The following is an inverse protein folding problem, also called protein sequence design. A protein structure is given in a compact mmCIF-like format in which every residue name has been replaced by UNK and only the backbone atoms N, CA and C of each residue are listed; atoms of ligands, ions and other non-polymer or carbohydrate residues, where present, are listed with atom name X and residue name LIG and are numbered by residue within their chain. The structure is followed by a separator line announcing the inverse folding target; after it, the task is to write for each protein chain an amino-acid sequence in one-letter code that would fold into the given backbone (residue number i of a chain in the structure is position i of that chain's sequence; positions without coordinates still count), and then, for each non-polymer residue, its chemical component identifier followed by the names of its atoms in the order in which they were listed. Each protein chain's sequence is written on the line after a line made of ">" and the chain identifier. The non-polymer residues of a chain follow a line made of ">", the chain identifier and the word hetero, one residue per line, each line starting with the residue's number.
data_IF_862674302984
#
_entry.id   IF_862674302984
#
_cell.length_a   1.000
_cell.length_b   1.000
_cell.length_c   1.000
_cell.angle_alpha   90.00
_cell.angle_beta   90.00
_cell.angle_gamma   90.00
#
_symmetry.space_group_name_H-M   'P 1'
#
loop_
_entity.id
_entity.type
_entity.pdbx_description
1 polymer ?
#
# COMPACT_ATOMS: atom_id res chain seq x y z
N UNK A 1 -1.31 19.32 -26.09
CA UNK A 1 -1.66 21.04 -24.84
C UNK A 1 -0.40 20.74 -24.06
N UNK A 2 -0.15 21.81 -24.39
CA UNK A 2 0.79 22.81 -22.85
C UNK A 2 0.39 24.05 -22.65
N UNK A 3 0.16 23.37 -21.19
CA UNK A 3 -0.04 24.64 -20.24
C UNK A 3 1.05 25.62 -20.10
N UNK A 4 0.90 26.61 -20.47
CA UNK A 4 1.93 27.78 -20.72
C UNK A 4 2.36 28.08 -19.12
N UNK A 5 1.29 28.03 -17.96
CA UNK A 5 1.89 28.58 -16.76
C UNK A 5 0.08 28.18 -16.33
N UNK A 6 0.36 27.80 -15.02
CA UNK A 6 -1.00 26.98 -14.21
C UNK A 6 -1.87 28.25 -13.74
N UNK A 7 -3.68 28.48 -13.51
CA UNK A 7 -4.05 29.17 -12.89
C UNK A 7 -3.72 30.16 -11.73
N UNK A 8 -4.09 31.52 -12.13
CA UNK A 8 -3.24 32.11 -10.69
C UNK A 8 -4.07 32.43 -9.61
N UNK A 9 -5.25 32.19 -9.51
CA UNK A 9 -6.13 31.67 -8.28
C UNK A 9 -5.64 30.55 -7.60
N UNK A 10 -5.45 29.56 -8.20
CA UNK A 10 -3.99 28.21 -7.96
C UNK A 10 -2.85 28.43 -7.50
N UNK A 11 -2.19 29.16 -8.03
CA UNK A 11 -1.15 29.65 -7.33
C UNK A 11 -1.25 30.55 -5.93
N UNK A 12 -2.08 31.32 -5.52
CA UNK A 12 -2.56 32.61 -4.85
C UNK A 12 -2.97 31.44 -3.59
N UNK A 13 -4.09 30.67 -3.98
CA UNK A 13 -4.49 29.75 -2.75
C UNK A 13 -3.56 28.90 -2.39
N UNK A 14 -2.60 28.10 -3.01
CA UNK A 14 -1.33 27.59 -2.59
C UNK A 14 -0.39 28.36 -1.59
N UNK A 15 -0.55 29.63 -2.35
CA UNK A 15 0.34 30.24 -1.45
C UNK A 15 0.42 30.90 -0.30
N UNK A 16 -0.81 30.98 -0.19
CA UNK A 16 -1.64 31.44 1.04
C UNK A 16 -1.85 30.18 2.04
N UNK A 17 -2.26 29.01 1.34
CA UNK A 17 -2.07 27.61 2.15
C UNK A 17 -0.87 27.51 2.88
N UNK A 18 0.19 27.74 2.19
CA UNK A 18 1.54 28.00 2.74
C UNK A 18 2.07 28.84 4.02
N UNK A 19 1.53 30.29 3.60
CA UNK A 19 1.99 30.93 4.55
C UNK A 19 0.86 31.29 6.31
N UNK A 20 0.14 30.66 5.63
CA UNK A 20 -0.62 30.55 6.88
C UNK A 20 -0.07 29.07 8.10
N UNK A 21 0.47 28.92 7.39
CA UNK A 21 1.60 27.44 8.14
C UNK A 21 0.00 26.05 8.34
N UNK A 22 -0.41 26.22 7.74
CA UNK A 22 -1.84 25.19 7.36
C UNK A 22 -1.31 23.98 6.57
N UNK A 23 -0.20 24.08 5.85
CA UNK A 23 1.20 22.90 5.06
C UNK A 23 1.47 21.85 6.40
N UNK A 24 2.02 22.46 7.24
CA UNK A 24 2.87 22.03 8.28
C UNK A 24 1.99 21.46 9.55
N UNK A 25 0.92 22.35 9.38
CA UNK A 25 -0.20 21.54 10.33
C UNK A 25 -0.88 20.38 9.91
N UNK A 26 -0.88 20.17 8.59
CA UNK A 26 -1.60 19.49 7.59
C UNK A 26 -0.88 18.18 7.86
N UNK A 27 0.30 18.22 7.44
CA UNK A 27 1.50 17.22 7.47
C UNK A 27 2.26 16.47 8.80
N UNK A 28 2.02 17.82 9.93
CA UNK A 28 1.85 16.73 11.09
C UNK A 28 0.87 15.84 11.04
N UNK A 29 -0.18 16.18 10.77
CA UNK A 29 -1.51 15.80 11.33
C UNK A 29 -1.50 14.29 10.58
N UNK A 30 -0.92 14.37 9.21
CA UNK A 30 -1.17 13.26 8.23
C UNK A 30 0.23 12.34 8.95
N UNK A 31 1.05 12.49 9.31
CA UNK A 31 2.63 11.32 10.17
C UNK A 31 2.19 11.27 11.29
N UNK A 32 1.16 11.45 12.23
CA UNK A 32 0.74 10.70 13.22
C UNK A 32 -0.43 9.86 12.52
N UNK A 33 -1.23 10.30 11.80
CA UNK A 33 -2.41 8.93 11.25
C UNK A 33 -1.40 8.11 10.60
N UNK A 34 -0.67 8.49 9.33
CA UNK A 34 0.22 7.07 8.73
C UNK A 34 1.06 6.42 9.30
N UNK A 35 1.74 6.82 10.81
CA UNK A 35 1.92 6.35 11.47
C UNK A 35 1.95 5.15 12.87
N UNK A 36 0.54 5.33 13.05
CA UNK A 36 -0.53 5.03 13.44
C UNK A 36 -1.09 3.95 12.74
N UNK A 37 -1.30 3.77 11.26
CA UNK A 37 -1.51 2.81 10.47
C UNK A 37 -0.59 2.01 9.84
N UNK A 38 0.71 2.49 9.79
CA UNK A 38 2.00 1.73 9.74
C UNK A 38 2.45 0.57 10.91
N UNK A 39 1.78 1.03 12.16
CA UNK A 39 1.77 -0.15 12.99
C UNK A 39 1.41 -1.09 13.52
N UNK A 40 -0.11 -0.48 12.88
CA UNK A 40 -0.93 -1.58 12.69
C UNK A 40 -1.15 -2.79 11.76
N UNK A 41 -0.33 -2.05 10.48
CA UNK A 41 -0.22 -2.85 9.73
C UNK A 41 0.99 -3.77 9.32
N UNK A 42 2.31 -3.49 10.05
CA UNK A 42 3.49 -4.01 10.17
C UNK A 42 3.17 -5.55 11.38
N UNK A 43 2.57 -4.91 12.42
CA UNK A 43 1.93 -6.28 13.14
C UNK A 43 1.02 -7.04 12.72
N UNK A 44 0.54 -6.36 11.80
CA UNK A 44 -1.21 -7.46 11.29
C UNK A 44 -0.20 -7.84 9.84
N UNK A 45 1.01 -7.89 9.45
CA UNK A 45 1.74 -8.86 8.80
C UNK A 45 2.15 -9.92 9.39
N UNK A 46 2.89 -9.21 10.40
CA UNK A 46 3.59 -10.23 10.81
C UNK A 46 2.52 -11.46 11.92
N UNK A 47 1.76 -10.94 11.89
CA UNK A 47 0.47 -11.95 12.68
C UNK A 47 -0.21 -12.86 11.71
N UNK A 48 -1.08 -12.17 10.87
CA UNK A 48 -1.59 -13.06 9.76
C UNK A 48 -1.05 -13.01 8.35
N UNK A 49 0.25 -12.88 7.78
CA UNK A 49 0.51 -13.12 6.74
C UNK A 49 2.09 -13.84 7.03
N UNK A 50 2.51 -14.44 7.79
CA UNK A 50 3.86 -15.37 8.09
C UNK A 50 4.20 -16.16 7.37
N UNK A 51 3.30 -16.07 6.01
CA UNK A 51 4.05 -17.31 4.83
C UNK A 51 4.47 -16.21 3.55
N UNK A 52 4.68 -14.69 4.03
CA UNK A 52 5.33 -13.78 3.07
C UNK A 52 6.40 -13.18 3.86
N UNK A 53 7.76 -13.00 2.91
CA UNK A 53 8.18 -12.56 3.74
C UNK A 53 8.56 -10.50 3.16
N UNK A 54 8.43 -9.82 4.08
CA UNK A 54 8.41 -8.36 4.18
C UNK A 54 9.55 -8.37 3.47
N UNK A 55 10.04 -7.08 3.09
CA UNK A 55 10.71 -5.89 2.76
C UNK A 55 11.28 -5.85 3.79
N UNK A 56 12.43 -4.83 3.60
CA UNK A 56 13.66 -3.84 4.67
C UNK A 56 12.85 -2.63 4.83
N UNK A 57 11.64 -2.48 5.26
CA UNK A 57 10.35 -1.20 5.05
C UNK A 57 10.70 -0.08 6.68
N UNK A 58 11.54 0.78 6.41
CA UNK A 58 11.64 1.47 7.87
C UNK A 58 10.58 2.72 7.29
N UNK A 59 9.69 2.75 6.95
CA UNK A 59 8.31 4.02 6.61
C UNK A 59 8.21 3.72 5.20
N UNK A 60 7.03 4.90 4.87
CA UNK A 60 6.54 5.05 3.83
C UNK A 60 5.11 4.92 4.10
N UNK A 61 4.43 4.27 2.61
CA UNK A 61 3.03 4.59 2.85
C UNK A 61 2.83 3.29 2.56
N UNK A 62 3.41 2.11 2.35
CA UNK A 62 3.25 0.82 1.33
C UNK A 62 4.02 -0.33 2.27
N UNK A 63 3.73 -1.67 2.19
CA UNK A 63 4.65 -3.33 2.02
C UNK A 63 4.39 -3.77 1.10
N UNK A 64 6.20 -4.30 0.80
CA UNK A 64 6.46 -4.88 -0.39
C UNK A 64 6.61 -6.38 0.55
N UNK A 65 5.80 -7.22 -0.10
CA UNK A 65 5.91 -8.86 0.45
C UNK A 65 6.21 -10.02 -1.02
N UNK A 66 7.43 -10.94 -0.12
CA UNK A 66 7.83 -11.83 -1.49
C UNK A 66 6.87 -13.51 -0.78
N UNK A 67 6.37 -14.09 -1.82
CA UNK A 67 5.51 -15.10 -1.58
C UNK A 67 6.86 -16.19 -2.15
N UNK A 68 6.91 -17.47 -1.88
CA UNK A 68 7.10 -18.81 -2.17
C UNK A 68 7.72 -18.49 -3.78
N UNK A 69 8.56 -19.18 -4.38
CA UNK A 69 9.07 -19.16 -5.65
C UNK A 69 8.06 -19.40 -6.85
N UNK A 70 7.20 -20.19 -6.50
CA UNK A 70 6.07 -20.81 -7.17
C UNK A 70 4.46 -19.84 -6.96
N UNK A 71 4.69 -18.77 -6.43
CA UNK A 71 3.39 -18.53 -6.08
C UNK A 71 3.82 -16.71 -6.89
N UNK A 72 2.40 -16.59 -7.82
CA UNK A 72 2.34 -15.85 -8.88
C UNK A 72 0.90 -14.94 -8.17
N UNK A 73 1.78 -13.27 -7.90
CA UNK A 73 1.21 -12.38 -7.34
C UNK A 73 0.34 -11.80 -8.57
N UNK A 74 0.26 -11.79 -9.04
CA UNK A 74 -0.93 -11.40 -10.68
C UNK A 74 -1.96 -12.57 -10.37
N UNK A 75 -2.11 -14.10 -10.18
CA UNK A 75 -3.35 -14.87 -10.16
C UNK A 75 -3.98 -14.33 -8.59
N UNK A 76 -3.09 -13.79 -7.76
CA UNK A 76 -3.03 -13.76 -6.53
C UNK A 76 -3.98 -12.54 -6.02
N UNK A 77 -3.73 -11.14 -6.99
CA UNK A 77 -4.03 -10.28 -6.96
C UNK A 77 -5.71 -10.11 -7.20
N UNK A 78 -5.78 -10.84 -8.54
CA UNK A 78 -7.03 -11.19 -9.44
C UNK A 78 -7.89 -11.95 -8.26
N UNK A 79 -7.51 -12.91 -7.93
CA UNK A 79 -8.25 -13.89 -6.47
C UNK A 79 -8.87 -12.74 -5.64
N UNK A 80 -7.72 -12.28 -5.13
CA UNK A 80 -8.16 -10.90 -3.90
C UNK A 80 -9.39 -9.89 -4.39
N UNK A 81 -9.29 -9.54 -5.87
CA UNK A 81 -9.80 -8.55 -6.26
C UNK A 81 -11.60 -8.91 -6.46
N UNK A 82 -11.53 -10.21 -6.41
CA UNK A 82 -12.99 -10.85 -6.18
C UNK A 82 -13.55 -10.85 -4.83
N UNK A 83 -12.40 -10.71 -3.61
CA UNK A 83 -13.29 -10.52 -1.96
C UNK A 83 -13.19 -8.83 -2.13
N UNK A 84 -12.84 -8.43 -2.75
CA UNK A 84 -13.23 -6.83 -2.42
C UNK A 84 -12.00 -5.99 -2.21
N UNK A 85 -10.46 -7.18 -1.92
CA UNK A 85 -9.12 -6.28 -1.63
C UNK A 85 -8.23 -6.00 -2.90
N UNK A 86 -7.41 -4.96 -3.01
CA UNK A 86 -6.48 -4.27 -3.92
C UNK A 86 -5.21 -4.71 -3.61
N UNK A 87 -4.58 -5.32 -3.94
CA UNK A 87 -2.94 -5.13 -4.22
C UNK A 87 -2.14 -5.64 -5.49
N UNK A 88 -1.11 -4.75 -5.51
CA UNK A 88 -0.57 -4.40 -6.57
C UNK A 88 0.68 -5.43 -6.82
N UNK A 89 0.39 -6.16 -7.70
CA UNK A 89 1.67 -7.31 -8.27
C UNK A 89 2.61 -6.29 -8.32
N UNK A 90 4.12 -7.26 -8.24
CA UNK A 90 5.31 -6.77 -8.07
C UNK A 90 5.90 -6.39 -9.85
N UNK A 91 5.72 -6.97 -10.75
CA UNK A 91 6.18 -6.69 -12.33
C UNK A 91 5.38 -5.16 -12.57
N UNK A 92 4.66 -4.54 -11.91
CA UNK A 92 4.29 -3.66 -12.54
C UNK A 92 5.52 -2.33 -12.09
N UNK A 93 6.12 -2.59 -11.25
CA UNK A 93 7.42 -1.58 -10.76
C UNK A 93 8.46 -2.11 -11.26
N UNK A 94 8.76 -2.90 -12.26
CA UNK A 94 9.95 -3.77 -12.62
C UNK A 94 9.71 -3.74 -14.31
N UNK A 95 11.02 -3.06 -14.88
CA UNK A 95 11.43 -3.10 -16.24
C UNK A 95 12.15 -4.21 -16.59
N UNK A 96 11.65 -5.18 -16.89
CA UNK A 96 12.37 -6.24 -17.12
C UNK A 96 12.44 -7.18 -16.52
N UNK A 97 12.61 -8.65 -16.06
CA UNK A 97 12.92 -10.15 -15.19
C UNK A 97 12.63 -10.01 -14.14
N UNK A 98 11.29 -9.66 -13.55
CA UNK A 98 11.19 -9.44 -12.31
C UNK A 98 10.36 -11.59 -11.79
N UNK A 99 10.82 -11.28 -10.38
CA UNK A 99 9.83 -12.57 -9.85
C UNK A 99 8.87 -12.18 -9.46
N UNK A 100 7.79 -13.36 -9.87
CA UNK A 100 6.12 -13.36 -9.77
C UNK A 100 5.94 -12.96 -8.81
N UNK A 101 6.61 -13.38 -7.56
CA UNK A 101 6.50 -13.59 -6.11
C UNK A 101 6.06 -12.76 -5.60
N UNK A 102 5.86 -11.21 -5.97
CA UNK A 102 5.94 -10.01 -4.79
C UNK A 102 4.61 -9.37 -5.10
N UNK A 103 4.59 -8.50 -4.63
CA UNK A 103 3.31 -7.53 -4.30
C UNK A 103 3.05 -6.51 -3.67
N UNK A 104 3.31 -5.37 -3.85
CA UNK A 104 2.54 -4.23 -2.90
C UNK A 104 1.48 -4.43 -2.30
N UNK A 105 1.17 -3.81 -1.08
CA UNK A 105 -0.06 -3.46 -0.14
C UNK A 105 0.34 -2.16 0.09
N UNK A 106 -0.68 -1.38 0.18
CA UNK A 106 -0.97 0.05 0.45
C UNK A 106 -1.93 0.27 2.10
N UNK A 107 -1.94 1.27 2.55
CA UNK A 107 -2.66 1.65 3.49
C UNK A 107 -2.76 2.95 3.77
N UNK A 108 -2.61 3.55 3.00
CA UNK A 108 -2.76 5.21 3.26
C UNK A 108 -4.46 5.37 3.62
N UNK A 109 -5.24 5.15 2.25
CA UNK A 109 -6.34 5.41 2.22
C UNK A 109 -7.67 4.50 2.86
N UNK A 110 -6.69 3.40 3.79
CA UNK A 110 -7.68 2.33 4.75
C UNK A 110 -7.58 2.84 5.73
N UNK A 111 -9.02 2.82 6.78
CA UNK A 111 -9.06 3.30 7.82
C UNK A 111 -8.47 2.49 8.77
N UNK A 112 -8.00 2.73 9.87
CA UNK A 112 -6.87 1.88 10.89
C UNK A 112 -7.94 0.44 10.95
N UNK A 113 -8.98 0.65 11.71
CA UNK A 113 -10.32 -0.35 12.02
C UNK A 113 -10.53 -1.55 10.77
N UNK A 114 -10.13 -0.92 9.26
CA UNK A 114 -10.25 -1.97 8.39
C UNK A 114 -9.00 -2.54 8.19
N UNK A 115 -8.01 -2.60 8.72
CA UNK A 115 -6.60 -2.91 7.99
C UNK A 115 -6.48 -4.31 8.32
N UNK A 116 -6.76 -4.44 9.85
CA UNK A 116 -6.95 -6.38 10.32
C UNK A 116 -7.97 -6.99 9.15
N UNK A 117 -9.10 -6.46 9.29
CA UNK A 117 -9.97 -7.01 7.62
C UNK A 117 -9.37 -7.70 6.69
N UNK A 118 -9.13 -6.76 6.95
CA UNK A 118 -8.31 -6.13 5.05
C UNK A 118 -7.01 -7.64 5.26
N UNK A 119 -6.18 -7.47 5.97
CA UNK A 119 -5.37 -8.45 6.28
C UNK A 119 -5.76 -10.01 6.37
N UNK A 120 -6.85 -10.08 6.92
CA UNK A 120 -7.60 -11.47 7.59
C UNK A 120 -7.81 -11.79 5.54
N UNK A 121 -8.41 -11.10 4.87
CA UNK A 121 -8.97 -11.78 3.66
C UNK A 121 -7.55 -12.11 3.00
N UNK A 122 -7.33 -11.31 3.15
CA UNK A 122 -5.60 -11.84 2.37
C UNK A 122 -4.26 -12.95 3.31
N UNK A 123 -4.98 -13.33 3.91
CA UNK A 123 -4.65 -14.69 4.81
C UNK A 123 -5.56 -15.51 4.38
N UNK A 124 -6.33 -15.33 4.60
CA UNK A 124 -7.70 -16.78 3.94
C UNK A 124 -7.27 -17.50 2.62
N UNK A 125 -7.09 -16.17 2.17
CA UNK A 125 -6.87 -16.24 0.22
C UNK A 125 -5.23 -16.69 -0.23
N UNK A 126 -4.94 -16.53 0.58
CA UNK A 126 -3.20 -16.79 0.75
C UNK A 126 -3.33 -18.30 0.76
N UNK A 127 -3.52 -18.85 2.13
CA UNK A 127 -3.72 -20.08 2.56
C UNK A 127 -4.33 -20.92 1.88
N UNK A 128 -5.72 -20.80 0.92
CA UNK A 128 -6.50 -21.36 0.04
C UNK A 128 -5.74 -21.37 -1.24
N UNK A 129 -4.86 -20.03 -1.94
CA UNK A 129 -3.97 -20.54 -3.00
C UNK A 129 -2.95 -21.06 -3.05
N UNK A 130 -2.11 -21.40 -1.66
CA UNK A 130 -0.84 -22.13 -1.50
C UNK A 130 -1.03 -23.43 -1.44
N UNK A 131 -2.33 -23.65 -0.87
CA UNK A 131 -2.76 -25.31 -1.29
C UNK A 131 -3.18 -25.93 -2.55
N UNK A 132 -2.59 -24.64 -3.72
CA UNK A 132 -3.40 -25.31 -4.84
C UNK A 132 -1.99 -25.34 -5.48
N UNK A 133 -0.92 -24.46 -5.06
CA UNK A 133 0.45 -24.76 -5.81
C UNK A 133 1.23 -25.94 -5.67
#
# INVERSE_FOLDING_TARGET
>A
LTVLHPPSIVQETTAMFLAHGYHDAHIKNLREIYSQRWHIMQEGIKKHLPMFSPGDATGGTSFWLTGPENFDAEVFAKRLQQRGVLIEPGHIFYNGGVTKNSFRIGFPSVAGNKINTGLHHISDEAKSYLETL
#
